data_IF_919838482103
#
_entry.id   IF_919838482103
#
_cell.length_a   1.000
_cell.length_b   1.000
_cell.length_c   1.000
_cell.angle_alpha   90.00
_cell.angle_beta   90.00
_cell.angle_gamma   90.00
#
_symmetry.space_group_name_H-M   'P 1'
#
loop_
_entity.id
_entity.type
_entity.pdbx_description
1 polymer ?
#
# COMPACT_ATOMS: atom_id res chain seq x y z
N UNK A 1 20.15 43.22 -14.92
CA UNK A 1 18.78 42.96 -13.35
C UNK A 1 18.73 41.66 -13.55
N UNK A 2 19.50 40.55 -13.27
CA UNK A 2 18.58 39.23 -13.33
C UNK A 2 17.35 39.29 -12.26
N UNK A 3 16.44 38.45 -12.56
CA UNK A 3 15.49 38.53 -11.25
C UNK A 3 16.21 36.71 -11.13
N UNK A 4 16.04 36.90 -9.79
CA UNK A 4 16.23 35.37 -9.04
C UNK A 4 15.34 34.44 -9.68
N UNK A 5 16.13 33.13 -9.90
CA UNK A 5 15.35 31.90 -9.79
C UNK A 5 15.27 31.68 -8.61
N UNK A 6 14.39 31.43 -8.15
CA UNK A 6 13.88 30.86 -6.67
C UNK A 6 14.55 29.64 -6.31
N UNK A 7 15.55 29.24 -6.36
CA UNK A 7 16.16 27.98 -5.87
C UNK A 7 15.05 27.11 -4.77
N UNK A 8 14.74 26.37 -5.52
CA UNK A 8 13.54 25.04 -4.56
C UNK A 8 14.57 24.33 -3.37
N UNK A 9 14.56 24.91 -2.63
CA UNK A 9 14.86 23.90 -1.39
C UNK A 9 14.26 22.61 -1.13
N UNK A 10 15.06 21.20 -1.14
CA UNK A 10 14.74 20.30 -0.90
C UNK A 10 13.97 19.91 0.61
N UNK A 11 14.52 21.04 1.56
CA UNK A 11 14.21 20.46 2.80
C UNK A 11 12.75 21.16 2.88
N UNK A 12 11.87 21.42 2.37
CA UNK A 12 10.41 21.75 2.65
C UNK A 12 9.50 20.35 2.63
N UNK A 13 10.50 19.15 2.97
CA UNK A 13 9.39 17.83 2.54
C UNK A 13 9.76 17.35 4.12
N UNK A 14 10.83 18.20 5.27
CA UNK A 14 11.32 17.82 6.46
C UNK A 14 10.41 18.49 7.37
N UNK A 15 9.14 18.18 7.69
CA UNK A 15 8.32 18.40 9.35
C UNK A 15 8.00 17.28 9.69
N UNK A 16 8.80 16.42 11.02
CA UNK A 16 8.41 16.38 12.26
C UNK A 16 7.37 15.15 12.34
N UNK A 17 6.43 14.72 11.59
CA UNK A 17 5.29 13.84 12.15
C UNK A 17 5.75 12.06 11.16
N UNK A 18 6.04 11.53 11.88
CA UNK A 18 6.49 9.97 11.54
C UNK A 18 5.53 9.65 9.84
N UNK A 19 5.53 9.98 8.88
CA UNK A 19 5.04 9.88 8.10
C UNK A 19 3.93 9.02 7.81
N UNK A 20 2.51 9.21 7.54
CA UNK A 20 1.81 7.76 7.69
C UNK A 20 2.08 6.73 7.16
N UNK A 21 2.20 6.49 5.80
CA UNK A 21 2.50 5.88 5.04
C UNK A 21 4.00 4.79 4.99
N UNK A 22 4.82 5.38 6.29
CA UNK A 22 6.40 4.99 6.70
C UNK A 22 5.63 4.13 7.92
N UNK A 23 4.70 4.49 8.37
CA UNK A 23 4.03 3.85 9.65
C UNK A 23 3.42 2.53 9.21
N UNK A 24 2.68 2.58 8.07
CA UNK A 24 1.56 1.78 7.57
C UNK A 24 3.04 0.45 6.94
N UNK A 25 3.89 0.90 6.12
CA UNK A 25 4.76 0.04 5.78
C UNK A 25 5.99 -0.95 6.74
N UNK A 26 5.89 0.03 7.54
CA UNK A 26 6.61 -0.75 8.87
C UNK A 26 5.65 -1.99 9.60
N UNK A 27 4.42 -1.47 9.41
CA UNK A 27 3.48 -3.18 9.98
C UNK A 27 4.10 -4.09 9.18
N UNK A 28 4.69 -4.12 7.80
CA UNK A 28 4.87 -5.47 6.68
C UNK A 28 6.14 -5.79 6.76
N UNK A 29 6.95 -4.59 6.81
CA UNK A 29 8.63 -4.90 6.38
C UNK A 29 9.25 -3.87 6.64
N UNK A 30 10.62 -3.77 6.62
CA UNK A 30 11.76 -3.09 7.03
C UNK A 30 11.98 -2.13 6.03
N UNK A 31 11.40 -2.13 5.09
CA UNK A 31 11.85 -1.68 3.43
C UNK A 31 11.83 -0.58 3.29
N UNK A 32 12.77 0.93 2.83
CA UNK A 32 12.50 2.33 2.84
C UNK A 32 11.92 2.17 1.18
N UNK A 33 11.16 3.25 1.18
CA UNK A 33 10.92 3.18 -0.29
C UNK A 33 10.32 4.50 -0.24
N UNK A 34 11.47 5.11 -1.18
CA UNK A 34 11.53 6.44 -1.54
C UNK A 34 9.97 7.01 -2.31
N UNK A 35 9.73 8.20 -1.58
CA UNK A 35 7.83 8.68 -2.55
C UNK A 35 8.50 10.41 -2.71
N UNK A 36 7.35 10.81 -3.65
CA UNK A 36 7.11 12.22 -3.30
C UNK A 36 5.43 12.72 -2.89
N UNK A 37 5.40 13.43 -2.05
CA UNK A 37 3.82 13.54 -1.53
C UNK A 37 3.28 14.73 -2.47
N UNK A 38 2.22 14.83 -2.92
CA UNK A 38 1.33 16.35 -3.63
C UNK A 38 0.07 15.76 -2.88
N UNK A 39 -0.26 16.93 -2.23
CA UNK A 39 -1.75 17.05 -1.38
C UNK A 39 -1.59 16.14 -0.39
N UNK A 40 -2.43 15.03 -0.37
CA UNK A 40 -2.63 13.94 0.63
C UNK A 40 -2.34 12.67 -0.08
N UNK A 41 -1.30 12.58 -1.45
CA UNK A 41 -1.29 11.69 -2.44
C UNK A 41 0.28 11.35 -2.13
N UNK A 42 0.66 9.89 -2.11
CA UNK A 42 1.84 9.37 -2.34
C UNK A 42 2.21 8.97 -3.62
N UNK A 43 3.72 8.91 -3.91
CA UNK A 43 3.72 8.74 -4.77
C UNK A 43 5.57 7.88 -5.10
N UNK A 44 5.50 6.73 -5.90
CA UNK A 44 6.77 6.41 -6.11
C UNK A 44 7.63 7.25 -6.60
N UNK A 45 8.79 7.77 -6.26
CA UNK A 45 9.93 8.24 -6.73
C UNK A 45 10.45 7.65 -8.07
N UNK A 46 10.21 8.14 -8.82
CA UNK A 46 11.03 8.14 -10.07
C UNK A 46 11.96 8.89 -10.91
N UNK A 47 13.50 9.05 -10.58
CA UNK A 47 14.65 9.90 -11.10
C UNK A 47 14.63 10.27 -12.65
N UNK A 48 14.14 9.18 -13.32
CA UNK A 48 14.20 9.70 -14.72
C UNK A 48 13.22 10.62 -14.94
N UNK A 49 11.88 11.08 -14.21
CA UNK A 49 10.97 12.03 -14.50
C UNK A 49 11.70 13.29 -14.76
N UNK A 50 11.22 13.78 -15.39
CA UNK A 50 12.00 14.65 -15.84
C UNK A 50 11.07 15.97 -15.16
N UNK A 51 12.13 17.44 -14.52
CA UNK A 51 11.43 18.34 -14.05
C UNK A 51 10.29 18.81 -15.24
N UNK A 52 8.71 19.28 -14.55
CA UNK A 52 7.99 19.49 -14.90
C UNK A 52 7.76 20.87 -14.72
N UNK A 53 7.69 21.88 -15.20
CA UNK A 53 7.73 23.72 -15.11
C UNK A 53 6.82 23.66 -14.15
N UNK A 54 5.53 23.06 -14.24
CA UNK A 54 4.45 23.34 -13.62
C UNK A 54 4.06 22.18 -12.09
N UNK A 55 3.46 22.61 -11.35
CA UNK A 55 3.58 21.66 -10.16
C UNK A 55 2.04 20.44 -10.33
N UNK A 56 2.92 19.44 -10.55
CA UNK A 56 2.04 18.36 -11.16
C UNK A 56 0.95 17.89 -10.20
N UNK A 57 -0.28 17.33 -10.72
CA UNK A 57 -1.11 16.55 -9.50
C UNK A 57 -1.51 15.21 -9.35
N UNK A 58 -0.37 14.48 -10.10
CA UNK A 58 0.21 12.93 -9.78
C UNK A 58 1.70 13.24 -10.19
N UNK A 59 2.08 11.90 -10.32
CA UNK A 59 4.04 11.22 -10.03
C UNK A 59 4.25 10.49 -9.98
N UNK A 60 4.18 9.42 -11.17
CA UNK A 60 5.14 8.25 -11.44
C UNK A 60 3.86 6.94 -11.09
N UNK A 61 4.31 6.05 -10.18
CA UNK A 61 3.02 5.12 -10.00
C UNK A 61 2.60 5.71 -8.45
N UNK A 62 1.50 5.77 -8.05
CA UNK A 62 0.59 6.08 -6.89
C UNK A 62 0.53 4.91 -5.84
N UNK A 63 1.20 5.14 -4.87
CA UNK A 63 1.12 4.41 -3.53
C UNK A 63 0.09 4.17 -2.37
N UNK A 64 -0.70 5.51 -2.96
CA UNK A 64 -1.63 6.08 -1.66
C UNK A 64 -2.38 7.34 -1.41
N UNK A 65 -3.24 6.92 -0.29
CA UNK A 65 -3.25 8.57 0.14
C UNK A 65 -4.10 8.77 1.63
N UNK A 66 -4.06 9.66 2.01
CA UNK A 66 -4.11 10.23 3.39
C UNK A 66 -5.62 10.73 3.58
N UNK A 67 -6.57 9.84 4.14
CA UNK A 67 -8.28 10.62 3.92
C UNK A 67 -8.68 10.10 5.41
N UNK A 68 -8.97 10.64 5.74
CA UNK A 68 -9.88 10.62 7.35
C UNK A 68 -9.16 9.99 8.56
N UNK A 69 -7.79 10.90 8.48
CA UNK A 69 -6.86 10.39 8.93
C UNK A 69 -6.38 9.37 9.20
N UNK A 70 -6.56 8.50 8.47
CA UNK A 70 -6.05 7.01 7.99
C UNK A 70 -5.34 6.80 6.37
N UNK A 71 -3.81 6.40 6.09
CA UNK A 71 -3.59 5.68 5.02
C UNK A 71 -4.51 4.84 4.32
N UNK A 72 -4.50 4.94 3.48
CA UNK A 72 -5.33 4.27 2.41
C UNK A 72 -4.26 4.13 1.12
N UNK A 73 -3.94 2.31 1.43
CA UNK A 73 -2.73 2.01 0.36
C UNK A 73 -3.33 1.93 -0.75
N UNK A 74 -2.00 2.13 -2.15
CA UNK A 74 -2.84 1.49 -3.15
C UNK A 74 -2.73 0.16 -3.02
N UNK A 75 -2.89 -0.61 -4.66
CA UNK A 75 -2.68 -2.29 -4.41
C UNK A 75 -0.96 -2.08 -5.22
N UNK A 76 -0.54 -1.00 -5.84
CA UNK A 76 0.54 -1.24 -6.11
C UNK A 76 2.16 -1.38 -5.03
N UNK A 77 1.35 -0.11 -4.10
CA UNK A 77 2.34 -0.21 -2.80
C UNK A 77 2.20 -1.46 -1.86
N UNK A 78 0.94 -2.47 -2.28
CA UNK A 78 0.78 -3.17 -1.41
C UNK A 78 1.79 -4.33 -1.73
N UNK A 79 1.76 -4.61 -3.43
CA UNK A 79 2.62 -5.51 -4.49
C UNK A 79 4.02 -5.49 -3.63
N UNK A 80 4.59 -3.99 -3.54
CA UNK A 80 5.80 -3.33 -3.43
C UNK A 80 6.37 -4.18 -2.22
N UNK A 81 5.66 -4.16 -1.08
CA UNK A 81 5.89 -4.64 0.24
C UNK A 81 5.53 -6.12 0.46
N UNK A 82 4.61 -6.71 -0.18
CA UNK A 82 4.34 -7.77 -0.43
C UNK A 82 5.59 -9.06 -0.45
N UNK A 83 6.74 -8.04 -1.27
CA UNK A 83 7.79 -9.30 -1.85
C UNK A 83 9.01 -9.53 -1.05
N UNK A 84 8.86 -8.20 -0.18
CA UNK A 84 9.79 -8.17 1.58
C UNK A 84 9.38 -8.30 2.51
N UNK A 85 7.72 -8.69 2.02
CA UNK A 85 6.98 -8.97 4.17
C UNK A 85 7.21 -10.16 4.69
N UNK A 86 7.68 -10.81 5.85
CA UNK A 86 7.08 -11.89 6.27
C UNK A 86 5.79 -12.04 7.22
N UNK A 87 5.13 -10.80 7.15
CA UNK A 87 4.03 -11.17 7.87
C UNK A 87 2.47 -11.28 6.20
N UNK A 88 2.10 -12.32 6.20
CA UNK A 88 1.69 -13.08 5.22
C UNK A 88 0.47 -14.13 5.63
N UNK A 89 -0.56 -14.19 5.18
CA UNK A 89 -1.74 -14.98 4.94
C UNK A 89 -1.49 -15.78 3.65
N UNK A 90 -1.14 -16.84 3.36
CA UNK A 90 -1.04 -17.91 2.12
C UNK A 90 -2.80 -18.31 1.74
N UNK A 91 -3.18 -18.19 1.32
CA UNK A 91 -4.73 -18.70 0.96
C UNK A 91 -5.03 -19.92 -0.33
N UNK A 92 -6.13 -20.53 -0.29
CA UNK A 92 -5.93 -21.50 -1.37
C UNK A 92 -7.13 -20.81 -2.78
N UNK A 93 -7.44 -21.53 -4.09
CA UNK A 93 -7.56 -20.33 -4.85
C UNK A 93 -9.37 -20.29 -4.47
N UNK A 94 -10.15 -21.49 -3.54
CA UNK A 94 -11.64 -21.08 -2.85
C UNK A 94 -11.98 -19.66 -2.08
N UNK A 95 -10.57 -19.14 -1.05
CA UNK A 95 -10.39 -18.46 0.08
C UNK A 95 -10.00 -17.01 -1.48
N UNK A 96 -9.31 -17.26 -2.15
CA UNK A 96 -8.51 -16.47 -3.00
C UNK A 96 -9.91 -15.75 -3.46
N UNK A 97 -11.03 -16.87 -4.60
CA UNK A 97 -11.87 -16.37 -5.04
C UNK A 97 -12.96 -15.11 -3.81
N UNK A 98 -13.04 -15.99 -2.94
CA UNK A 98 -14.40 -15.31 -1.54
C UNK A 98 -13.51 -13.66 -1.26
N UNK A 99 -12.32 -13.86 -0.97
CA UNK A 99 -10.86 -12.67 -0.61
C UNK A 99 -11.73 -11.76 -1.73
N UNK A 100 -11.42 -11.98 -3.04
CA UNK A 100 -11.39 -11.15 -3.81
C UNK A 100 -13.24 -10.65 -4.42
N UNK A 101 -14.03 -11.42 -3.95
CA UNK A 101 -15.22 -11.17 -3.73
C UNK A 101 -15.18 -9.97 -2.72
N UNK A 102 -14.65 -9.70 -2.19
CA UNK A 102 -14.96 -8.49 -0.52
C UNK A 102 -15.62 -9.67 0.65
N UNK A 103 -15.13 -11.42 0.84
CA UNK A 103 -15.84 -11.73 1.72
C UNK A 103 -14.51 -12.11 2.72
N UNK A 104 -15.10 -11.96 3.80
CA UNK A 104 -13.76 -12.75 5.10
C UNK A 104 -13.86 -14.24 4.79
N UNK A 105 -12.74 -14.28 5.30
CA UNK A 105 -12.00 -15.84 5.26
C UNK A 105 -12.33 -16.59 6.76
N UNK A 106 -12.96 -17.30 6.80
CA UNK A 106 -12.96 -18.63 8.07
C UNK A 106 -11.37 -19.21 8.40
N UNK A 107 -11.08 -19.25 9.35
CA UNK A 107 -9.64 -20.19 9.92
C UNK A 107 -10.07 -21.53 9.86
N UNK A 108 -9.22 -22.25 9.12
CA UNK A 108 -9.13 -23.27 9.13
C UNK A 108 -7.64 -23.66 8.79
N UNK A 109 -7.60 -25.02 8.68
CA UNK A 109 -5.65 -25.90 8.43
C UNK A 109 -5.29 -25.67 7.03
N UNK A 110 -5.60 -24.77 6.09
CA UNK A 110 -5.50 -24.89 4.84
C UNK A 110 -4.98 -23.10 4.52
N UNK A 111 -5.12 -22.63 5.42
CA UNK A 111 -4.51 -21.04 5.57
C UNK A 111 -3.05 -21.16 6.26
N UNK A 112 -2.08 -20.63 5.49
CA UNK A 112 -0.66 -20.51 6.12
C UNK A 112 -0.62 -19.24 6.73
N UNK A 113 -0.93 -18.93 8.25
CA UNK A 113 -0.49 -17.76 8.80
C UNK A 113 1.13 -17.72 8.77
N UNK A 114 1.34 -16.67 8.21
CA UNK A 114 3.31 -16.79 8.44
C UNK A 114 4.02 -14.86 9.25
N UNK A 115 4.63 -15.14 9.95
CA UNK A 115 5.07 -13.82 10.33
C UNK A 115 4.87 -13.70 11.74
N UNK A 116 5.25 -12.60 12.47
CA UNK A 116 5.01 -12.37 13.94
C UNK A 116 4.26 -11.29 14.26
N UNK A 117 3.45 -10.16 13.20
CA UNK A 117 2.76 -9.50 13.33
C UNK A 117 1.14 -10.29 13.43
N UNK A 118 0.91 -9.61 14.53
CA UNK A 118 -0.77 -10.65 15.36
C UNK A 118 -2.15 -10.33 14.39
N UNK A 119 -2.06 -8.37 14.03
CA UNK A 119 -3.06 -7.83 14.39
C UNK A 119 -3.13 -7.99 12.15
N UNK A 120 -2.38 -7.45 11.25
CA UNK A 120 -2.55 -7.45 10.03
C UNK A 120 -1.61 -8.37 8.87
N UNK A 121 -2.35 -8.64 8.19
CA UNK A 121 -1.80 -9.85 7.07
C UNK A 121 -1.59 -9.45 5.30
N UNK A 122 -0.49 -9.59 4.68
CA UNK A 122 -0.77 -9.24 3.30
C UNK A 122 -1.30 -10.85 2.82
N UNK A 123 -2.68 -10.60 2.05
CA UNK A 123 -2.72 -11.62 1.65
C UNK A 123 -2.73 -12.08 0.11
N UNK A 124 -2.15 -13.15 0.29
CA UNK A 124 -1.83 -13.91 -0.69
C UNK A 124 -2.11 -15.17 -1.52
N UNK A 125 -2.22 -15.51 -2.58
CA UNK A 125 -2.42 -16.78 -3.12
C UNK A 125 -1.02 -17.57 -3.16
N UNK A 126 -1.64 -18.66 -3.48
CA UNK A 126 -0.23 -19.94 -3.87
C UNK A 126 0.66 -19.88 -4.81
N UNK A 127 0.78 -18.41 -5.70
CA UNK A 127 1.56 -17.96 -6.57
C UNK A 127 2.60 -17.17 -6.35
N UNK A 128 2.76 -16.37 -5.05
CA UNK A 128 2.77 -15.12 -4.15
C UNK A 128 2.24 -13.94 -4.75
N UNK A 129 1.20 -13.91 -5.89
CA UNK A 129 0.52 -12.65 -5.73
C UNK A 129 -0.72 -11.93 -5.03
N UNK A 130 0.30 -10.68 -4.42
CA UNK A 130 -1.28 -10.24 -3.60
C UNK A 130 -1.95 -9.86 -3.76
N UNK A 131 -3.11 -10.08 -3.00
CA UNK A 131 -4.81 -10.20 -2.95
C UNK A 131 -5.27 -8.65 -2.56
N UNK A 132 -4.57 -8.77 -1.01
CA UNK A 132 -5.12 -7.48 -0.65
C UNK A 132 -4.49 -7.35 1.29
N UNK A 133 -5.12 -6.86 1.53
CA UNK A 133 -5.22 -6.56 3.14
C UNK A 133 -6.19 -7.58 4.30
N UNK A 134 -6.11 -8.24 4.86
CA UNK A 134 -6.93 -8.72 6.08
C UNK A 134 -6.13 -8.30 7.99
N UNK A 135 -7.53 -8.51 8.50
CA UNK A 135 -7.50 -8.57 9.32
C UNK A 135 -7.30 -9.83 10.54
N UNK A 136 -6.52 -10.36 10.61
CA UNK A 136 -6.65 -11.43 11.81
C UNK A 136 -7.88 -11.29 13.03
N UNK A 137 -8.55 -11.86 13.23
CA UNK A 137 -9.46 -12.23 13.81
C UNK A 137 -9.46 -13.58 14.57
N UNK A 138 -10.74 -13.89 16.19
CA UNK A 138 -10.79 -15.00 16.70
C UNK A 138 -11.42 -16.30 15.43
N UNK A 139 -12.29 -15.53 14.43
CA UNK A 139 -12.80 -16.67 13.62
C UNK A 139 -12.27 -17.02 12.21
N UNK A 140 -11.25 -16.01 12.11
CA UNK A 140 -11.03 -15.47 10.47
C UNK A 140 -9.89 -14.77 10.31
N UNK A 141 -10.11 -14.34 8.78
CA UNK A 141 -9.25 -13.34 8.18
C UNK A 141 -10.29 -12.33 7.73
N UNK A 142 -10.62 -11.37 8.41
CA UNK A 142 -11.18 -10.11 8.05
C UNK A 142 -11.39 -9.09 6.61
N UNK A 143 -11.96 -9.24 5.85
CA UNK A 143 -11.55 -8.45 4.44
C UNK A 143 -11.14 -6.70 4.93
N UNK A 144 -10.20 -6.24 4.44
CA UNK A 144 -10.45 -4.72 4.66
C UNK A 144 -10.12 -4.08 3.14
N UNK A 145 -9.11 -4.57 2.41
CA UNK A 145 -9.21 -3.80 1.22
C UNK A 145 -8.29 -5.37 0.21
N UNK A 146 -9.01 -5.27 -1.17
CA UNK A 146 -8.88 -6.19 -1.79
C UNK A 146 -8.77 -5.56 -3.25
N UNK A 147 -8.00 -6.51 -4.36
CA UNK A 147 -7.88 -6.03 -5.45
C UNK A 147 -9.20 -6.11 -6.62
N UNK A 148 -9.77 -6.76 -6.35
CA UNK A 148 -11.30 -6.97 -6.58
C UNK A 148 -11.98 -5.81 -6.39
N UNK A 149 -11.81 -4.76 -5.34
CA UNK A 149 -12.58 -3.44 -4.84
C UNK A 149 -11.62 -2.38 -5.93
N UNK A 150 -10.84 -3.02 -6.99
CA UNK A 150 -10.41 -2.00 -8.06
C UNK A 150 -11.27 -2.48 -9.23
N UNK A 151 -11.43 -3.41 -9.49
CA UNK A 151 -12.13 -4.03 -10.71
C UNK A 151 -13.41 -3.40 -11.18
N UNK A 152 -14.23 -3.79 -9.37
CA UNK A 152 -15.47 -3.10 -9.53
C UNK A 152 -16.14 -1.91 -9.49
N UNK A 153 -15.05 -1.04 -9.76
CA UNK A 153 -14.85 0.84 -9.83
C UNK A 153 -15.05 0.90 -11.23
N UNK A 154 -14.43 0.16 -12.42
CA UNK A 154 -13.89 0.26 -13.22
C UNK A 154 -15.35 0.09 -14.20
N UNK A 155 -16.36 -1.12 -13.67
CA UNK A 155 -17.10 -1.30 -14.17
C UNK A 155 -18.59 -0.95 -14.13
N UNK A 156 -18.11 0.60 -13.72
CA UNK A 156 -19.27 1.40 -13.64
C UNK A 156 -19.44 2.97 -14.47
#
# INVERSE_FOLDING_TARGET
MQKNLAQWDPRIFHRKNKKMIERFIKKFTNKEIDYVKIGSKYFLKNNKLVKLNNSPSSFGLYLGEEKNNQFNPSLALLELIAKDSKDKAIVDEKREWLFLCGRDIFLDKKIKILGKGIDYKLIQNGRDENLGIGKITKTGIRNLFNRGDYLKRESQ
#
